data_IF_141392619379
#
_entry.id   IF_141392619379
#
_cell.length_a   1.000
_cell.length_b   1.000
_cell.length_c   1.000
_cell.angle_alpha   90.00
_cell.angle_beta   90.00
_cell.angle_gamma   90.00
#
_symmetry.space_group_name_H-M   'P 1'
#
loop_
_entity.id
_entity.type
_entity.pdbx_description
1 polymer ?
#
# COMPACT_ATOMS: atom_id res chain seq x y z
N UNK A 1 31.03 -11.79 -7.12
CA UNK A 1 30.73 -12.50 -6.04
C UNK A 1 30.55 -11.66 -5.03
N UNK A 2 29.51 -11.40 -5.21
CA UNK A 2 29.02 -9.63 -4.39
C UNK A 2 28.61 -10.21 -2.92
N UNK A 3 28.91 -9.83 -1.38
CA UNK A 3 28.27 -10.16 -0.19
C UNK A 3 26.64 -9.57 -0.54
N UNK A 4 26.16 -10.30 -1.31
CA UNK A 4 24.64 -9.40 -0.97
C UNK A 4 23.88 -10.00 0.29
N UNK A 5 23.93 -8.76 1.14
CA UNK A 5 23.63 -9.52 2.36
C UNK A 5 22.32 -8.42 2.77
N UNK A 6 20.73 -8.83 3.57
CA UNK A 6 19.67 -7.62 4.03
C UNK A 6 20.24 -6.91 4.47
N UNK A 7 20.87 -7.30 5.49
CA UNK A 7 21.85 -5.18 5.95
C UNK A 7 22.72 -4.73 5.35
N UNK A 8 23.49 -4.94 4.01
CA UNK A 8 23.91 -4.14 3.39
C UNK A 8 22.56 -3.80 2.32
N UNK A 9 21.83 -4.49 1.51
CA UNK A 9 20.51 -3.77 0.95
C UNK A 9 19.99 -2.80 1.81
N UNK A 10 19.71 -2.84 2.71
CA UNK A 10 19.09 -2.09 3.80
C UNK A 10 20.22 -0.68 4.39
N UNK A 11 21.09 -0.67 4.11
CA UNK A 11 22.00 0.37 4.65
C UNK A 11 22.26 1.12 3.12
N UNK A 12 22.38 0.49 2.15
CA UNK A 12 22.50 1.15 0.98
C UNK A 12 21.45 1.97 0.37
N UNK A 13 19.89 0.88 0.71
CA UNK A 13 18.92 1.85 0.26
C UNK A 13 18.16 2.68 1.09
N UNK A 14 18.55 3.02 2.58
CA UNK A 14 18.11 4.22 3.25
C UNK A 14 19.19 5.12 2.87
N UNK A 15 20.53 4.96 2.48
CA UNK A 15 21.14 6.52 1.90
C UNK A 15 20.51 6.88 1.04
N UNK A 16 20.47 6.07 -0.30
CA UNK A 16 19.61 6.47 -1.79
C UNK A 16 18.67 7.20 -1.35
N UNK A 17 17.72 6.59 -0.60
CA UNK A 17 16.22 7.35 -0.24
C UNK A 17 16.76 8.64 0.43
N UNK A 18 17.18 8.73 1.15
CA UNK A 18 17.80 9.85 1.93
C UNK A 18 18.40 11.06 0.99
N UNK A 19 19.10 10.39 0.14
CA UNK A 19 19.56 11.26 -1.02
C UNK A 19 19.08 11.78 -1.77
N UNK A 20 17.97 11.21 -2.31
CA UNK A 20 16.32 11.47 -3.14
C UNK A 20 15.59 11.98 -2.46
N UNK A 21 15.42 11.79 -1.27
CA UNK A 21 13.85 12.49 -0.77
C UNK A 21 14.13 13.59 -0.02
N UNK A 22 15.78 13.81 0.55
CA UNK A 22 16.24 15.48 1.12
C UNK A 22 15.60 15.54 2.82
N UNK A 23 15.14 16.74 2.42
CA UNK A 23 14.25 17.25 3.69
C UNK A 23 12.74 17.01 3.47
N UNK A 24 12.27 16.69 2.67
CA UNK A 24 10.54 16.50 1.42
C UNK A 24 10.06 15.36 2.29
N UNK A 25 8.50 15.27 1.63
CA UNK A 25 7.49 14.43 2.36
C UNK A 25 7.68 13.34 1.69
N UNK A 26 7.24 11.88 1.82
CA UNK A 26 6.68 10.84 1.38
C UNK A 26 5.80 10.24 1.54
N UNK A 27 4.79 9.83 0.94
CA UNK A 27 3.05 9.00 0.94
C UNK A 27 3.31 7.70 0.54
N UNK A 28 2.88 7.21 1.67
CA UNK A 28 2.99 5.35 1.54
C UNK A 28 1.93 4.79 1.45
N UNK A 29 1.22 4.39 0.68
CA UNK A 29 -0.19 3.76 0.78
C UNK A 29 0.15 2.29 1.32
N UNK A 30 -0.51 2.29 2.13
CA UNK A 30 -0.75 0.93 3.14
C UNK A 30 -2.00 -0.17 2.58
N UNK A 31 -1.59 -1.39 2.26
CA UNK A 31 -2.88 -1.90 1.68
C UNK A 31 -2.89 -3.25 2.57
N UNK A 32 -2.26 -3.17 3.70
CA UNK A 32 -2.45 -4.71 4.88
C UNK A 32 -1.29 -5.96 4.15
N UNK A 33 -0.96 -5.85 3.12
CA UNK A 33 0.13 -6.72 2.05
C UNK A 33 2.02 -6.62 2.80
N UNK A 34 2.49 -7.52 2.77
CA UNK A 34 3.51 -7.42 2.63
C UNK A 34 4.61 -6.43 2.72
N UNK A 35 4.14 -6.39 1.05
CA UNK A 35 4.99 -5.31 -0.14
C UNK A 35 5.21 -4.10 0.69
N UNK A 36 4.10 -3.15 1.06
CA UNK A 36 3.53 -2.23 1.29
C UNK A 36 4.20 -2.25 2.85
N UNK A 37 4.16 -2.33 3.65
CA UNK A 37 4.81 -2.83 4.62
C UNK A 37 5.98 -2.29 5.03
N UNK A 38 6.60 -3.40 3.89
CA UNK A 38 8.38 -3.59 3.80
C UNK A 38 8.76 -1.85 3.07
N UNK A 39 7.99 -1.57 2.69
CA UNK A 39 8.34 -0.16 2.01
C UNK A 39 8.14 0.77 3.11
N UNK A 40 7.23 0.56 3.96
CA UNK A 40 6.79 1.63 5.02
C UNK A 40 7.83 1.58 6.28
N UNK A 41 8.22 -0.06 6.81
CA UNK A 41 9.19 -0.05 7.22
C UNK A 41 10.71 0.49 7.10
N UNK A 42 10.75 0.12 5.79
CA UNK A 42 12.15 0.75 5.37
C UNK A 42 12.17 2.40 5.87
N UNK A 43 11.20 2.80 4.76
CA UNK A 43 10.76 4.50 4.58
C UNK A 43 11.09 5.12 6.42
N UNK A 44 9.95 4.32 6.42
CA UNK A 44 10.52 4.79 8.51
C UNK A 44 12.00 4.95 9.17
N UNK A 45 12.23 3.79 8.72
CA UNK A 45 13.76 3.68 9.25
C UNK A 45 14.99 4.86 8.71
N UNK A 46 14.47 5.02 7.15
CA UNK A 46 15.52 6.09 6.58
C UNK A 46 14.92 7.72 6.39
N UNK A 47 13.91 7.91 6.63
CA UNK A 47 13.64 9.27 6.77
C UNK A 47 12.30 9.69 7.72
N UNK A 48 12.18 8.50 8.70
CA UNK A 48 11.06 8.88 10.01
C UNK A 48 9.79 9.91 9.59
N UNK A 49 9.82 10.65 10.66
CA UNK A 49 8.80 11.83 10.35
C UNK A 49 8.09 12.22 8.71
N UNK A 50 9.34 12.41 8.07
CA UNK A 50 8.99 12.67 6.49
C UNK A 50 8.32 11.82 5.85
N UNK A 51 7.78 10.67 6.50
CA UNK A 51 6.72 9.25 5.78
C UNK A 51 5.73 10.00 6.19
N UNK A 52 4.65 9.81 5.79
CA UNK A 52 3.00 10.00 5.69
C UNK A 52 2.48 8.27 5.19
N UNK A 53 1.56 8.13 6.05
CA UNK A 53 1.26 6.54 5.28
C UNK A 53 -0.01 6.85 5.71
N UNK A 54 -0.59 6.02 4.60
CA UNK A 54 -1.92 6.36 4.14
C UNK A 54 -3.08 4.72 4.04
N UNK A 55 -3.84 4.65 4.90
CA UNK A 55 -4.64 3.37 4.94
C UNK A 55 -6.04 3.56 4.34
N UNK A 56 -6.50 2.68 3.64
CA UNK A 56 -7.82 2.89 2.93
C UNK A 56 -8.69 1.74 3.65
N UNK A 57 -9.59 1.73 4.87
CA UNK A 57 -10.61 0.82 4.97
C UNK A 57 -11.46 0.16 4.28
N UNK A 58 -11.61 -0.56 2.85
CA UNK A 58 -12.82 -0.40 2.43
C UNK A 58 -13.96 -1.06 2.60
N UNK A 59 -13.87 -1.86 3.84
CA UNK A 59 -14.82 -2.87 4.31
C UNK A 59 -14.68 -4.22 3.78
N UNK A 60 -13.75 -4.50 2.92
CA UNK A 60 -13.57 -6.13 2.34
C UNK A 60 -12.26 -6.70 2.77
N UNK A 61 -11.56 -6.02 3.89
CA UNK A 61 -10.65 -6.77 4.48
C UNK A 61 -10.89 -8.28 5.22
N UNK A 62 -10.52 -9.12 5.20
CA UNK A 62 -10.19 -9.97 6.38
C UNK A 62 -10.79 -9.57 8.14
N UNK A 63 -11.58 -9.99 8.73
CA UNK A 63 -11.80 -9.65 10.39
C UNK A 63 -10.16 -9.40 10.82
N UNK A 64 -10.25 -8.43 11.32
CA UNK A 64 -9.05 -8.13 11.82
C UNK A 64 -8.01 -7.29 11.39
N UNK A 65 -7.71 -7.28 9.96
CA UNK A 65 -6.82 -7.01 9.00
C UNK A 65 -6.56 -5.66 9.09
N UNK A 66 -7.39 -4.72 9.44
CA UNK A 66 -7.16 -3.27 9.71
C UNK A 66 -7.05 -3.02 10.98
N UNK A 67 -7.29 -3.68 11.72
CA UNK A 67 -6.80 -3.45 13.69
C UNK A 67 -5.44 -3.89 13.46
N UNK A 68 -5.11 -4.59 12.71
CA UNK A 68 -3.90 -5.41 12.75
C UNK A 68 -2.63 -3.98 11.84
N UNK A 69 -3.34 -3.73 10.81
CA UNK A 69 -2.46 -2.43 10.22
C UNK A 69 -2.07 -1.44 11.33
N UNK A 70 -3.61 -0.78 11.73
CA UNK A 70 -3.38 0.15 12.73
C UNK A 70 -2.64 -0.05 14.29
N UNK A 71 -2.39 -1.69 14.78
CA UNK A 71 -1.81 -1.89 15.85
C UNK A 71 -0.22 -1.89 15.59
N UNK A 72 -0.12 -2.07 14.26
CA UNK A 72 1.63 -2.30 14.18
C UNK A 72 2.30 -0.53 13.85
N UNK A 73 1.38 0.12 12.74
CA UNK A 73 1.98 1.32 12.27
C UNK A 73 1.60 2.62 12.96
N UNK A 74 0.57 2.67 13.96
CA UNK A 74 0.44 4.06 14.42
C UNK A 74 0.89 4.47 15.16
N UNK A 75 0.86 5.70 15.58
CA UNK A 75 1.54 6.29 16.93
C UNK A 75 0.83 6.06 18.49
N UNK A 76 -0.68 5.98 18.04
CA UNK A 76 -1.84 6.06 19.13
C UNK A 76 -1.41 4.45 20.27
N UNK A 77 -0.46 3.41 19.45
CA UNK A 77 -0.05 2.15 19.88
C UNK A 77 1.34 1.48 20.44
N UNK A 78 1.67 1.63 21.40
CA UNK A 78 2.58 1.25 22.40
C UNK A 78 3.01 0.19 21.72
N UNK A 79 4.31 0.25 21.05
CA UNK A 79 5.20 -1.01 20.67
C UNK A 79 5.39 -1.21 18.97
N UNK A 80 4.22 -0.60 18.54
CA UNK A 80 4.48 -0.34 16.80
C UNK A 80 5.50 0.26 16.64
N UNK A 81 5.26 0.87 15.39
CA UNK A 81 6.37 1.37 14.22
C UNK A 81 6.23 3.12 14.66
N UNK A 82 4.88 3.35 15.43
CA UNK A 82 5.20 4.93 15.62
C UNK A 82 4.77 5.76 14.18
N UNK A 83 4.11 5.47 13.32
CA UNK A 83 4.35 6.25 11.82
C UNK A 83 3.16 7.36 12.17
N UNK A 84 3.38 8.58 11.05
CA UNK A 84 1.85 9.38 10.89
C UNK A 84 1.16 8.02 9.90
N UNK A 85 0.04 8.07 10.34
CA UNK A 85 -0.82 7.00 9.97
C UNK A 85 -2.02 7.77 9.48
N UNK A 86 -2.47 7.95 8.64
CA UNK A 86 -3.81 8.41 8.18
C UNK A 86 -4.44 7.13 7.99
N UNK A 87 -5.56 7.29 8.43
CA UNK A 87 -6.91 6.13 8.48
C UNK A 87 -8.28 6.72 7.54
N UNK A 88 -8.53 5.70 6.10
CA UNK A 88 -9.33 6.54 5.70
C UNK A 88 -10.62 5.69 5.88
N UNK A 89 -11.64 5.78 6.86
CA UNK A 89 -12.85 4.89 6.37
C UNK A 89 -13.90 4.82 5.44
N UNK A 90 -13.91 4.11 4.49
CA UNK A 90 -14.23 3.91 2.90
C UNK A 90 -15.51 3.09 2.83
N UNK A 91 -15.91 2.59 4.18
CA UNK A 91 -16.58 1.19 4.15
C UNK A 91 -18.08 1.28 3.07
N UNK A 92 -18.43 1.85 3.86
CA UNK A 92 -19.99 2.62 3.36
C UNK A 92 -20.12 2.98 1.67
N UNK A 93 -18.94 3.83 1.22
CA UNK A 93 -19.07 4.09 0.22
C UNK A 93 -18.38 3.04 -0.92
N UNK A 94 -17.81 1.87 -0.36
CA UNK A 94 -17.48 0.85 -1.00
C UNK A 94 -18.62 -0.22 -1.05
N UNK A 95 -19.27 -0.44 -0.17
CA UNK A 95 -20.40 -1.23 -0.05
C UNK A 95 -21.49 -0.13 -0.82
N UNK A 96 -21.90 0.94 -1.14
CA UNK A 96 -22.63 1.46 -1.82
C UNK A 96 -22.57 1.54 -2.90
N UNK A 97 -21.29 1.13 -3.29
CA UNK A 97 -21.13 1.29 -5.16
C UNK A 97 -21.20 -0.09 -5.74
N UNK A 98 -21.12 -1.09 -4.63
CA UNK A 98 -21.21 -2.90 -4.54
C UNK A 98 -22.71 -3.59 -4.56
N UNK A 99 -23.59 -2.15 -4.39
CA UNK A 99 -25.08 -2.66 -4.40
C UNK A 99 -25.60 -3.40 -5.74
N UNK A 100 -26.23 -4.13 -5.54
CA UNK A 100 -26.89 -4.85 -6.61
C UNK A 100 -25.88 -5.63 -8.10
N UNK A 101 -24.44 -5.51 -7.55
CA UNK A 101 -23.83 -5.60 -8.54
C UNK A 101 -23.37 -7.45 -7.68
N UNK A 102 -23.41 -8.69 -8.95
CA UNK A 102 -23.36 -9.72 -8.45
C UNK A 102 -22.12 -10.59 -9.77
N UNK A 103 -21.58 -9.70 -10.30
CA UNK A 103 -20.68 -10.49 -11.18
C UNK A 103 -19.28 -9.87 -10.58
N UNK A 104 -18.01 -10.99 -10.76
CA UNK A 104 -17.10 -10.78 -9.97
C UNK A 104 -15.78 -10.21 -10.82
N UNK A 105 -16.11 -9.66 -12.14
CA UNK A 105 -15.46 -8.88 -13.03
C UNK A 105 -15.80 -6.96 -12.51
N UNK A 106 -17.08 -7.35 -12.75
CA UNK A 106 -17.56 -5.36 -12.41
C UNK A 106 -17.39 -5.40 -11.02
N UNK A 107 -17.38 -6.54 -10.36
CA UNK A 107 -16.71 -5.87 -8.45
C UNK A 107 -15.38 -5.49 -8.38
N UNK A 108 -14.59 -5.97 -8.75
CA UNK A 108 -13.29 -5.86 -9.20
C UNK A 108 -12.73 -4.15 -10.07
N UNK A 109 -13.47 -4.18 -11.14
CA UNK A 109 -13.97 -2.56 -11.50
C UNK A 109 -14.26 -1.79 -11.06
N UNK A 110 -15.21 -2.02 -10.35
CA UNK A 110 -15.58 -0.74 -9.22
C UNK A 110 -14.53 -0.46 -7.87
N UNK A 111 -14.35 -2.04 -7.46
CA UNK A 111 -13.72 -1.89 -6.08
C UNK A 111 -12.25 -0.94 -6.31
N UNK A 112 -11.77 -1.23 -7.78
CA UNK A 112 -10.60 -0.45 -8.34
C UNK A 112 -10.41 0.97 -8.51
N UNK A 113 -11.53 1.52 -9.22
CA UNK A 113 -11.61 2.57 -9.72
C UNK A 113 -12.20 3.55 -8.47
N UNK A 114 -12.97 2.97 -7.67
CA UNK A 114 -13.32 3.38 -6.25
C UNK A 114 -12.31 3.99 -5.24
N UNK A 115 -11.38 3.08 -5.22
CA UNK A 115 -9.94 2.67 -4.71
C UNK A 115 -9.27 3.80 -5.18
N UNK A 116 -8.86 4.13 -6.41
CA UNK A 116 -8.33 5.46 -7.20
C UNK A 116 -9.06 6.51 -6.96
N UNK A 117 -10.36 6.47 -6.44
CA UNK A 117 -11.35 8.05 -6.50
C UNK A 117 -10.63 8.79 -5.04
N UNK A 118 -11.01 7.71 -3.93
CA UNK A 118 -10.96 7.52 -2.61
C UNK A 118 -9.54 8.09 -2.15
N UNK A 119 -8.45 7.50 -3.01
CA UNK A 119 -6.95 7.75 -2.93
C UNK A 119 -7.09 9.28 -3.35
N UNK A 120 -7.49 9.44 -4.61
CA UNK A 120 -7.08 10.90 -4.82
C UNK A 120 -7.52 12.32 -4.64
N UNK A 121 -9.06 11.68 -4.06
CA UNK A 121 -9.57 12.49 -2.83
C UNK A 121 -8.45 12.93 -1.51
N UNK A 122 -8.12 11.68 -1.16
CA UNK A 122 -7.30 11.92 0.03
C UNK A 122 -5.59 12.81 -0.01
N UNK A 123 -5.14 12.52 -1.48
CA UNK A 123 -4.38 12.94 -1.90
C UNK A 123 -4.34 14.73 -1.91
N UNK A 124 -5.85 14.81 -2.57
CA UNK A 124 -5.99 16.47 -2.34
C UNK A 124 -6.02 16.93 -1.29
N UNK A 125 -5.83 16.76 -0.44
CA UNK A 125 -6.05 17.17 1.30
C UNK A 125 -4.65 17.49 2.14
N UNK A 126 -3.57 16.71 0.86
CA UNK A 126 -1.97 16.88 1.61
C UNK A 126 -1.33 17.82 0.50
N UNK A 127 -0.50 19.04 1.62
CA UNK A 127 0.04 19.85 0.46
C UNK A 127 1.62 19.49 1.05
N UNK A 128 2.53 19.56 0.14
CA UNK A 128 4.03 19.71 0.25
C UNK A 128 4.61 18.20 -0.11
N UNK A 129 4.06 17.11 -0.17
CA UNK A 129 3.80 15.35 -0.57
C UNK A 129 4.35 15.13 -2.24
N UNK A 130 5.65 15.72 -2.57
CA UNK A 130 6.46 15.46 -3.46
C UNK A 130 6.59 13.93 -4.20
N UNK A 131 6.66 13.16 -3.51
CA UNK A 131 6.98 11.67 -3.28
C UNK A 131 5.63 10.66 -2.53
N UNK A 132 5.35 9.50 -4.01
CA UNK A 132 4.85 8.60 -3.64
C UNK A 132 5.69 6.98 -3.89
N UNK A 133 5.42 6.43 -2.49
CA UNK A 133 6.52 5.06 -2.46
C UNK A 133 5.06 4.24 -2.52
N UNK A 134 6.05 3.14 -3.33
CA UNK A 134 4.99 1.80 -4.14
C UNK A 134 5.58 0.69 -3.53
N UNK A 135 5.52 -1.01 -3.49
CA UNK A 135 5.89 -1.80 -3.33
C UNK A 135 5.91 -2.94 -4.61
N UNK A 136 6.50 -1.96 -5.89
CA UNK A 136 6.66 -2.61 -7.10
C UNK A 136 7.91 -3.41 -6.62
N UNK A 137 7.67 -5.23 -7.13
CA UNK A 137 8.58 -6.14 -6.99
C UNK A 137 9.56 -6.04 -8.49
N UNK A 138 10.45 -6.53 -8.29
CA UNK A 138 11.33 -6.93 -10.02
C UNK A 138 10.39 -7.66 -10.75
N UNK A 139 9.68 -8.84 -10.22
CA UNK A 139 8.60 -9.90 -11.10
C UNK A 139 7.71 -8.70 -11.80
N UNK A 140 7.29 -7.77 -10.93
CA UNK A 140 6.25 -6.66 -11.83
C UNK A 140 6.75 -5.94 -12.45
N UNK A 141 7.89 -5.28 -12.49
CA UNK A 141 8.88 -4.76 -13.54
C UNK A 141 8.62 -5.36 -14.94
N UNK A 142 9.07 -6.70 -14.42
CA UNK A 142 9.33 -7.49 -15.98
C UNK A 142 8.20 -7.34 -16.64
N UNK A 143 6.76 -7.93 -15.92
CA UNK A 143 5.53 -7.79 -16.35
C UNK A 143 5.07 -6.45 -16.72
N UNK A 144 5.30 -5.80 -16.16
CA UNK A 144 5.31 -4.00 -16.53
C UNK A 144 5.87 -3.84 -18.28
N UNK A 145 6.79 -4.45 -18.72
CA UNK A 145 7.13 -4.24 -20.06
C UNK A 145 5.65 -3.89 -20.77
N UNK A 146 4.43 -4.61 -19.99
CA UNK A 146 3.23 -4.25 -20.74
C UNK A 146 2.15 -3.82 -19.57
N UNK A 147 2.07 -2.88 -20.44
CA UNK A 147 -0.25 -2.19 -19.98
C UNK A 147 0.16 -1.76 -18.44
N UNK A 148 0.38 -2.58 -17.43
CA UNK A 148 -0.43 -2.24 -16.22
C UNK A 148 0.48 -1.36 -15.07
N UNK A 149 2.05 -1.28 -15.45
CA UNK A 149 2.30 -0.17 -14.45
C UNK A 149 2.21 1.04 -15.42
N UNK A 150 2.52 1.62 -16.57
CA UNK A 150 1.62 2.63 -17.35
C UNK A 150 0.08 2.86 -16.78
N UNK A 151 -0.83 1.80 -16.83
CA UNK A 151 -1.91 2.17 -15.87
C UNK A 151 -1.87 2.77 -14.77
N UNK A 152 -1.40 2.35 -13.53
CA UNK A 152 -1.10 2.73 -12.27
C UNK A 152 -0.08 4.13 -12.40
N UNK A 153 1.00 4.35 -13.11
CA UNK A 153 1.09 5.50 -13.51
C UNK A 153 0.35 6.61 -14.32
N UNK A 154 -0.46 6.36 -14.71
CA UNK A 154 -1.53 7.03 -15.30
C UNK A 154 -2.06 7.53 -14.52
N UNK A 155 -2.99 6.61 -14.13
CA UNK A 155 -3.73 7.14 -12.91
C UNK A 155 -3.60 7.86 -11.91
N UNK A 156 -1.88 7.68 -11.54
CA UNK A 156 -1.92 9.31 -10.38
C UNK A 156 -0.86 10.26 -11.03
N UNK A 157 -0.92 10.15 -12.63
CA UNK A 157 -0.48 11.10 -13.52
C UNK A 157 -2.07 11.97 -14.30
N UNK A 158 -2.64 11.49 -14.19
CA UNK A 158 -3.77 11.70 -15.44
C UNK A 158 -5.13 11.38 -14.26
N UNK A 159 -5.22 11.10 -13.00
CA UNK A 159 -6.41 11.31 -13.05
C UNK A 159 -6.96 12.64 -12.19
N UNK A 160 -6.64 13.80 -12.91
CA UNK A 160 -7.27 15.19 -12.44
C UNK A 160 -6.61 16.01 -11.47
N UNK A 161 -5.58 15.76 -10.93
CA UNK A 161 -5.06 15.74 -9.80
C UNK A 161 -4.01 17.35 -10.99
N UNK A 162 -3.75 18.04 -9.94
CA UNK A 162 -3.46 19.57 -10.76
C UNK A 162 -1.88 19.04 -10.88
N UNK A 163 -1.19 19.53 -11.77
CA UNK A 163 -0.01 19.40 -12.49
C UNK A 163 0.65 19.72 -11.15
N UNK A 164 0.78 20.29 -10.38
CA UNK A 164 1.76 20.57 -9.05
C UNK A 164 1.58 19.31 -7.77
N UNK A 165 0.68 18.45 -8.12
CA UNK A 165 -0.01 17.31 -7.11
C UNK A 165 0.59 16.33 -7.81
N UNK A 166 1.45 16.25 -9.01
CA UNK A 166 1.89 14.88 -9.13
C UNK A 166 3.33 14.36 -8.26
N UNK A 167 3.19 13.01 -8.37
CA UNK A 167 4.20 12.21 -7.31
C UNK A 167 5.30 11.82 -8.39
N UNK A 168 6.72 12.14 -7.54
CA UNK A 168 7.50 11.37 -8.12
C UNK A 168 7.64 10.13 -7.27
N UNK A 169 8.07 9.01 -8.36
CA UNK A 169 7.77 7.30 -7.84
C UNK A 169 9.01 6.75 -7.12
N UNK A 170 9.10 6.40 -6.00
CA UNK A 170 10.06 5.27 -4.81
C UNK A 170 9.66 4.69 -5.15
N UNK A 171 10.14 3.14 -5.81
CA UNK A 171 10.22 1.67 -5.55
C UNK A 171 11.15 1.06 -5.32
N UNK A 172 11.58 1.31 -3.89
CA UNK A 172 12.94 0.45 -3.29
C UNK A 172 12.86 -0.72 -3.37
N UNK A 173 11.80 -1.70 -3.61
CA UNK A 173 11.94 -3.08 -3.50
C UNK A 173 11.55 -3.64 -5.11
N UNK A 174 12.14 -3.07 -5.99
CA UNK A 174 12.33 -3.04 -7.73
C UNK A 174 13.18 -4.08 -8.50
N UNK A 175 14.08 -4.08 -7.31
CA UNK A 175 15.10 -4.86 -7.90
C UNK A 175 14.90 -6.51 -6.94
N UNK A 176 14.11 -6.86 -5.94
CA UNK A 176 13.57 -7.42 -4.92
C UNK A 176 12.62 -9.12 -5.28
N UNK A 177 13.09 -9.97 -5.26
CA UNK A 177 11.63 -11.30 -5.25
C UNK A 177 11.22 -11.43 -4.37
N UNK A 178 10.01 -12.06 -4.11
CA UNK A 178 9.13 -12.03 -2.73
C UNK A 178 9.84 -12.78 -1.57
N UNK A 179 10.67 -13.66 -1.62
CA UNK A 179 11.36 -13.94 -0.78
C UNK A 179 12.21 -13.06 -0.24
N UNK A 180 13.17 -12.18 -1.10
CA UNK A 180 13.54 -11.20 -0.24
C UNK A 180 13.06 -10.34 0.05
N UNK A 181 11.95 -9.98 -0.20
CA UNK A 181 10.74 -9.11 0.72
C UNK A 181 10.66 -9.14 1.91
N UNK A 182 9.79 -11.11 1.99
CA UNK A 182 9.78 -11.05 3.58
C UNK A 182 11.03 -11.35 4.19
N UNK A 183 12.72 -11.66 3.69
CA UNK A 183 13.74 -11.66 4.51
C UNK A 183 14.00 -10.00 5.02
N UNK A 184 13.35 -9.71 4.34
CA UNK A 184 13.50 -8.08 4.68
C UNK A 184 12.64 -7.29 5.41
N UNK A 185 11.77 -7.85 5.57
CA UNK A 185 10.43 -7.63 6.66
C UNK A 185 11.03 -7.98 7.81
N UNK A 186 11.39 -9.39 7.94
CA UNK A 186 11.66 -9.95 9.30
C UNK A 186 12.87 -9.16 9.88
N UNK A 187 14.13 -8.92 9.39
CA UNK A 187 15.09 -7.84 9.47
C UNK A 187 14.64 -6.45 9.50
N UNK A 188 13.56 -6.03 9.36
CA UNK A 188 12.99 -4.81 9.23
C UNK A 188 12.23 -4.70 10.81
N UNK A 189 11.85 -5.84 11.19
CA UNK A 189 11.43 -6.04 12.79
C UNK A 189 9.92 -6.23 12.56
N UNK A 190 9.01 -6.36 11.53
CA UNK A 190 7.75 -6.36 11.03
C UNK A 190 6.78 -7.84 11.68
N UNK A 191 5.99 -7.54 12.35
CA UNK A 191 5.05 -8.90 12.98
C UNK A 191 5.11 -10.01 11.78
N UNK A 192 5.85 -11.50 12.27
CA UNK A 192 5.69 -12.60 11.29
C UNK A 192 4.29 -12.64 10.51
N UNK A 193 3.08 -12.53 11.54
CA UNK A 193 1.83 -12.40 10.46
C UNK A 193 2.05 -11.46 9.70
N UNK A 194 2.73 -10.71 9.39
CA UNK A 194 2.37 -9.37 8.20
C UNK A 194 3.07 -9.85 7.38
N UNK A 195 4.38 -10.25 7.58
CA UNK A 195 5.59 -10.84 6.61
C UNK A 195 4.75 -12.22 6.09
N UNK A 196 4.28 -13.19 6.44
CA UNK A 196 4.01 -14.31 6.16
C UNK A 196 2.73 -14.50 5.82
N UNK A 197 2.00 -13.37 5.74
CA UNK A 197 0.22 -13.44 5.27
C UNK A 197 0.06 -14.00 4.00
N UNK A 198 -0.69 -15.11 3.66
CA UNK A 198 -1.23 -15.37 2.34
C UNK A 198 -1.65 -14.26 1.07
N UNK A 199 -1.07 -14.31 0.00
CA UNK A 199 -1.93 -13.31 -1.10
C UNK A 199 -3.56 -13.61 -0.57
N UNK A 200 -3.92 -12.08 -0.65
CA UNK A 200 -5.72 -11.65 -0.71
C UNK A 200 -5.31 -10.84 -1.82
N UNK A 201 -6.63 -11.12 -2.80
CA UNK A 201 -6.80 -9.91 -3.28
C UNK A 201 -7.26 -9.10 -3.32
N UNK A 202 -6.86 -7.76 -4.08
CA UNK A 202 -7.20 -6.21 -3.87
C UNK A 202 -8.75 -6.19 -3.39
N UNK A 203 -9.45 -6.57 -4.39
CA UNK A 203 -10.83 -6.63 -3.49
C UNK A 203 -11.53 -7.29 -2.80
N UNK A 204 -10.29 -7.71 -2.02
CA UNK A 204 -10.60 -8.62 -0.89
C UNK A 204 -11.68 -9.30 -0.96
N UNK A 205 -12.74 -9.63 0.24
CA UNK A 205 -13.83 -10.28 0.55
C UNK A 205 -15.02 -10.26 -0.71
N UNK A 206 -14.93 -9.09 -1.10
CA UNK A 206 -15.98 -9.25 -2.29
C UNK A 206 -16.12 -10.01 -3.30
N UNK A 207 -14.72 -10.25 -3.73
CA UNK A 207 -14.90 -11.15 -4.94
C UNK A 207 -15.03 -12.99 -4.01
N UNK A 208 -15.11 -13.28 -3.06
CA UNK A 208 -15.63 -14.27 -2.07
C UNK A 208 -17.19 -14.22 -1.73
N UNK A 209 -17.36 -13.03 -1.99
CA UNK A 209 -18.91 -13.12 -1.56
C UNK A 209 -19.62 -14.00 -2.93
N UNK A 210 -20.15 -14.76 -2.85
CA UNK A 210 -21.53 -14.93 -4.18
C UNK A 210 -22.76 -14.21 -4.15
N UNK A 211 -22.99 -13.98 -5.19
CA UNK A 211 -23.70 -13.04 -5.85
C UNK A 211 -23.12 -10.91 -5.49
N UNK A 212 -24.54 -10.38 -5.00
CA UNK A 212 -24.36 -8.88 -4.48
C UNK A 212 -23.66 -9.24 -2.90
N UNK A 213 -22.70 -8.06 -2.76
CA UNK A 213 -21.97 -7.62 -1.48
C UNK A 213 -22.87 -7.06 -0.29
N UNK A 214 -23.10 -7.77 0.55
CA UNK A 214 -23.66 -7.06 1.85
C UNK A 214 -22.67 -7.25 2.95
N UNK A 215 -23.05 -6.25 4.03
CA UNK A 215 -22.58 -6.68 5.47
C UNK A 215 -22.48 -7.64 5.90
N UNK A 216 -23.52 -8.12 5.91
CA UNK A 216 -23.99 -9.69 6.34
C UNK A 216 -22.77 -10.70 5.61
N UNK A 217 -23.38 -10.60 4.81
CA UNK A 217 -22.40 -11.68 3.84
C UNK A 217 -20.81 -11.85 4.39
N UNK A 218 -20.21 -10.28 4.41
CA UNK A 218 -19.15 -9.89 4.47
C UNK A 218 -18.47 -10.67 6.17
N UNK A 219 -19.71 -10.73 6.94
CA UNK A 219 -19.38 -11.34 8.13
C UNK A 219 -19.04 -12.46 8.30
N UNK A 220 -19.76 -13.65 7.23
CA UNK A 220 -19.99 -15.05 7.42
C UNK A 220 -18.61 -15.32 6.50
N UNK A 221 -17.77 -14.82 5.67
CA UNK A 221 -16.43 -15.17 4.68
C UNK A 221 -15.62 -14.79 5.62
#
# INVERSE_FOLDING_TARGET
TGDWTIQNFIDEKIEEIRVEVGDQKVLCALSGGVDSSVVAALLDKAIGDQLICMFIDHGLLRKGEAEAVMNTFSKEIEGGFNMNLIKVDAKDRFLGKLKGVSDPEQKRKIIGNEFVYVFDEECAKLHDVPFLAQGTLYTDVIESGTKNAQTIKSHHNVGGLPEDMRFSLIEPLNTLFKDEVRALGEALGLPHEIVWRQPFPGPGLGIRVLGEVTEEKLQIV
#
